data_IF_146702996398
#
_entry.id   IF_146702996398
#
_cell.length_a   1.000
_cell.length_b   1.000
_cell.length_c   1.000
_cell.angle_alpha   90.00
_cell.angle_beta   90.00
_cell.angle_gamma   90.00
#
_symmetry.space_group_name_H-M   'P 1'
#
loop_
_entity.id
_entity.type
_entity.pdbx_description
1 polymer ?
#
# COMPACT_ATOMS: atom_id res chain seq x y z
N UNK A 1 2.08 -11.43 -24.49
CA UNK A 1 1.39 -9.84 -25.41
C UNK A 1 -0.19 -9.42 -24.89
N UNK A 2 -0.30 -10.88 -26.05
CA UNK A 2 -1.84 -10.59 -25.49
C UNK A 2 -2.84 -10.79 -24.17
N UNK A 3 -1.90 -11.36 -23.11
CA UNK A 3 -2.54 -10.65 -21.66
C UNK A 3 -2.51 -9.61 -20.99
N UNK A 4 -1.47 -8.68 -21.54
CA UNK A 4 -1.53 -7.32 -21.30
C UNK A 4 -2.27 -6.44 -21.95
N UNK A 5 -2.57 -6.81 -23.15
CA UNK A 5 -3.48 -6.70 -23.87
C UNK A 5 -4.81 -6.33 -23.63
N UNK A 6 -5.29 -7.54 -22.81
CA UNK A 6 -6.37 -7.80 -21.91
C UNK A 6 -6.53 -6.78 -20.70
N UNK A 7 -5.53 -6.81 -19.98
CA UNK A 7 -5.47 -6.41 -18.90
C UNK A 7 -5.63 -4.67 -18.72
N UNK A 8 -4.57 -3.89 -20.12
CA UNK A 8 -5.13 -2.61 -20.23
C UNK A 8 -6.38 -2.32 -20.90
N UNK A 9 -6.97 -3.31 -21.80
CA UNK A 9 -8.55 -2.99 -22.48
C UNK A 9 -9.14 -2.71 -21.04
N UNK A 10 -8.79 -3.82 -20.18
CA UNK A 10 -10.10 -3.90 -18.96
C UNK A 10 -9.67 -2.42 -17.80
N UNK A 11 -8.64 -1.86 -17.67
CA UNK A 11 -8.19 -0.87 -17.12
C UNK A 11 -8.46 0.47 -17.47
N UNK A 12 -8.61 0.34 -19.11
CA UNK A 12 -9.12 1.05 -19.85
C UNK A 12 -10.83 1.66 -19.67
N UNK A 13 -11.35 0.45 -19.52
CA UNK A 13 -12.79 0.46 -19.11
C UNK A 13 -13.20 1.26 -17.95
N UNK A 14 -12.07 1.47 -17.12
CA UNK A 14 -12.18 2.11 -16.10
C UNK A 14 -11.87 3.40 -15.77
N UNK A 15 -11.98 3.97 -17.19
CA UNK A 15 -11.34 5.65 -16.88
C UNK A 15 -12.44 6.49 -16.48
N UNK A 16 -13.80 6.54 -16.60
CA UNK A 16 -14.40 7.22 -16.32
C UNK A 16 -15.30 7.16 -15.20
N UNK A 17 -14.67 5.64 -14.46
CA UNK A 17 -15.38 6.07 -13.06
C UNK A 17 -14.76 6.97 -11.94
N UNK A 18 -15.27 6.97 -10.89
CA UNK A 18 -14.60 7.94 -9.86
C UNK A 18 -13.12 7.82 -9.23
N UNK A 19 -12.62 9.01 -9.28
CA UNK A 19 -11.63 9.16 -9.06
C UNK A 19 -11.73 9.77 -7.37
N UNK A 20 -10.38 10.03 -6.55
CA UNK A 20 -10.16 10.36 -5.31
C UNK A 20 -9.54 11.70 -5.36
N UNK A 21 -9.45 12.37 -4.17
CA UNK A 21 -8.52 13.99 -4.08
C UNK A 21 -7.11 13.45 -4.26
N UNK A 22 -6.72 12.40 -4.51
CA UNK A 22 -5.12 12.03 -4.98
C UNK A 22 -5.27 12.60 -6.37
N UNK A 23 -6.35 12.22 -7.53
CA UNK A 23 -6.40 12.94 -8.61
C UNK A 23 -5.72 14.48 -8.79
N UNK A 24 -6.84 15.26 -7.49
CA UNK A 24 -6.13 17.10 -7.57
C UNK A 24 -5.07 17.06 -7.46
N UNK A 25 -4.45 16.06 -6.13
CA UNK A 25 -2.89 16.32 -5.70
C UNK A 25 -2.34 15.84 -6.83
N UNK A 26 -2.27 14.91 -7.70
CA UNK A 26 -0.91 14.46 -8.54
C UNK A 26 -1.55 15.37 -9.71
N UNK A 27 -2.70 16.18 -10.51
CA UNK A 27 -2.50 17.43 -11.26
C UNK A 27 -1.90 18.63 -10.30
N UNK A 28 -1.98 18.91 -9.16
CA UNK A 28 -1.28 19.96 -8.73
C UNK A 28 0.20 20.04 -8.74
N UNK A 29 0.82 18.67 -8.55
CA UNK A 29 2.11 18.35 -8.23
C UNK A 29 2.63 18.41 -9.93
N UNK A 30 2.15 18.08 -11.20
CA UNK A 30 2.90 18.80 -12.36
C UNK A 30 2.90 19.82 -12.34
N UNK A 31 1.13 20.47 -12.04
CA UNK A 31 1.58 22.09 -12.26
C UNK A 31 2.44 22.53 -11.37
N UNK A 32 2.62 22.36 -10.56
CA UNK A 32 4.01 22.99 -9.29
C UNK A 32 5.12 22.92 -10.14
N UNK A 33 5.72 21.39 -10.46
CA UNK A 33 6.82 21.01 -10.80
C UNK A 33 7.23 21.74 -12.14
N UNK A 34 6.44 21.88 -13.16
CA UNK A 34 6.96 22.74 -14.04
C UNK A 34 6.44 23.99 -14.84
N UNK A 35 5.65 24.82 -13.64
CA UNK A 35 5.87 26.17 -13.30
C UNK A 35 6.43 26.74 -12.43
N UNK A 36 6.96 26.07 -11.54
CA UNK A 36 7.77 26.80 -10.83
C UNK A 36 9.28 26.47 -10.05
N UNK A 37 10.39 27.19 -10.16
CA UNK A 37 11.43 26.92 -10.04
C UNK A 37 11.87 26.46 -9.09
N UNK A 38 12.76 24.92 -9.07
CA UNK A 38 12.68 23.67 -8.21
C UNK A 38 13.16 23.84 -6.87
N UNK A 39 14.04 24.96 -6.80
CA UNK A 39 13.63 25.20 -4.79
C UNK A 39 12.26 25.53 -4.39
N UNK A 40 11.33 26.29 -5.43
CA UNK A 40 9.83 26.08 -4.82
C UNK A 40 8.76 24.89 -4.61
N UNK A 41 8.99 23.63 -5.39
CA UNK A 41 8.46 22.76 -5.39
C UNK A 41 7.88 21.67 -4.18
N UNK A 42 8.82 22.57 -2.81
CA UNK A 42 8.24 21.89 -1.74
C UNK A 42 7.56 23.15 -0.93
N UNK A 43 7.71 24.10 -1.55
CA UNK A 43 7.06 25.57 -0.76
C UNK A 43 5.89 26.23 -1.46
N UNK A 44 5.26 25.33 -2.26
CA UNK A 44 3.80 25.54 -2.69
C UNK A 44 2.35 25.95 -1.47
N UNK A 45 2.43 27.00 -1.38
CA UNK A 45 1.38 27.45 -0.38
C UNK A 45 -0.09 27.66 -0.86
N UNK A 46 -0.33 27.79 -2.49
CA UNK A 46 -1.08 28.45 -2.67
C UNK A 46 -2.02 27.08 -3.32
N UNK A 47 -1.61 26.34 -2.70
CA UNK A 47 -2.59 24.71 -2.88
C UNK A 47 -2.99 24.26 -1.30
N UNK A 48 -3.53 23.19 -1.00
CA UNK A 48 -3.96 22.45 -0.19
C UNK A 48 -3.48 21.14 -0.24
N UNK A 49 -2.95 20.91 -1.48
CA UNK A 49 -2.51 19.97 -2.01
C UNK A 49 -1.14 19.69 -2.53
N UNK A 50 -0.04 19.56 -1.50
CA UNK A 50 1.40 20.03 -1.02
C UNK A 50 2.20 18.41 -1.47
N UNK A 51 3.60 18.93 -2.20
CA UNK A 51 4.26 18.01 -2.46
C UNK A 51 4.76 17.25 -1.23
N UNK A 52 4.01 16.03 -1.11
CA UNK A 52 4.70 14.87 0.01
C UNK A 52 5.33 13.87 -0.53
N UNK A 53 5.93 14.05 -1.83
CA UNK A 53 6.90 12.70 -1.86
C UNK A 53 8.26 13.14 -2.25
N UNK A 54 9.19 12.15 -2.29
CA UNK A 54 10.69 12.41 -2.60
C UNK A 54 11.21 13.08 -4.24
N UNK A 55 11.91 13.68 -4.08
CA UNK A 55 12.33 14.17 -5.46
C UNK A 55 12.45 13.45 -6.76
N UNK A 56 12.51 11.91 -6.34
CA UNK A 56 12.43 11.20 -7.45
C UNK A 56 10.95 11.36 -8.69
N UNK A 57 10.08 11.36 -7.75
CA UNK A 57 8.63 11.38 -7.93
C UNK A 57 8.13 12.91 -8.13
N UNK A 58 8.47 13.44 -7.47
CA UNK A 58 8.54 15.05 -8.04
C UNK A 58 8.84 15.47 -9.10
N UNK A 59 10.50 14.77 -10.04
CA UNK A 59 11.00 14.45 -11.50
C UNK A 59 9.75 13.68 -12.63
N UNK A 60 8.88 12.56 -11.48
CA UNK A 60 8.04 12.11 -12.42
C UNK A 60 6.77 12.95 -12.88
N UNK A 61 6.87 14.04 -12.13
CA UNK A 61 5.47 14.97 -11.96
C UNK A 61 5.70 15.83 -13.07
N UNK A 62 7.07 16.20 -12.88
CA UNK A 62 7.80 17.29 -13.76
C UNK A 62 7.50 17.14 -16.02
N UNK A 63 7.99 15.58 -15.60
CA UNK A 63 8.01 15.25 -17.18
C UNK A 63 6.49 14.70 -17.42
N UNK A 64 5.63 14.25 -16.40
CA UNK A 64 4.20 14.41 -16.88
C UNK A 64 3.81 15.41 -17.22
N UNK A 65 3.63 16.34 -16.09
CA UNK A 65 3.29 18.02 -16.37
C UNK A 65 3.72 18.38 -17.77
N UNK A 66 4.92 18.22 -18.28
CA UNK A 66 6.00 18.33 -19.63
C UNK A 66 5.04 17.81 -20.90
N UNK A 67 4.80 16.54 -20.32
CA UNK A 67 4.00 16.26 -21.51
C UNK A 67 2.60 16.31 -22.05
N UNK A 68 1.92 17.11 -20.94
CA UNK A 68 0.76 17.43 -20.79
C UNK A 68 0.44 18.89 -21.47
N UNK A 69 1.58 19.70 -20.92
CA UNK A 69 1.58 21.31 -21.50
C UNK A 69 1.81 20.90 -23.30
N UNK A 70 3.03 19.79 -23.68
CA UNK A 70 2.76 19.51 -25.21
C UNK A 70 1.85 18.85 -26.04
N UNK A 71 1.08 18.46 -25.28
CA UNK A 71 -0.04 18.20 -25.73
C UNK A 71 -1.24 18.82 -25.56
N UNK A 72 -1.18 20.53 -25.33
CA UNK A 72 -2.41 21.60 -25.00
C UNK A 72 -3.32 21.19 -24.24
N UNK A 73 -3.02 20.20 -23.03
CA UNK A 73 -3.67 19.90 -21.84
C UNK A 73 -3.45 20.81 -20.62
N UNK A 74 -4.41 21.03 -20.18
CA UNK A 74 -4.90 23.02 -19.01
C UNK A 74 -4.77 21.20 -17.77
N UNK A 75 -4.03 22.09 -17.40
CA UNK A 75 -4.11 21.82 -15.43
C UNK A 75 -4.70 22.48 -14.29
N UNK A 76 -5.34 23.45 -15.05
CA UNK A 76 -6.27 24.28 -14.09
C UNK A 76 -7.42 23.70 -13.88
N UNK A 77 -7.95 23.37 -15.14
CA UNK A 77 -9.41 22.93 -15.20
C UNK A 77 -9.39 21.64 -15.36
N UNK A 78 -10.46 21.06 -14.62
CA UNK A 78 -10.51 19.38 -14.95
C UNK A 78 -11.26 19.09 -16.11
N UNK A 79 -10.70 18.99 -17.23
CA UNK A 79 -11.50 18.35 -18.53
C UNK A 79 -11.70 16.92 -18.65
N UNK A 80 -12.07 16.82 -19.59
CA UNK A 80 -12.19 15.20 -20.41
C UNK A 80 -10.77 14.58 -20.63
N UNK A 81 -9.93 15.77 -21.28
CA UNK A 81 -8.74 15.22 -21.98
C UNK A 81 -7.47 15.39 -20.57
N UNK A 82 -7.44 15.87 -19.97
CA UNK A 82 -6.78 16.19 -18.82
C UNK A 82 -7.01 14.46 -17.65
N UNK A 83 -8.42 14.01 -17.60
CA UNK A 83 -8.99 12.84 -17.14
C UNK A 83 -8.19 11.82 -17.69
N UNK A 84 -8.88 11.33 -19.08
CA UNK A 84 -7.86 10.80 -19.67
C UNK A 84 -6.35 11.00 -19.83
N UNK A 85 -5.81 11.65 -19.70
CA UNK A 85 -4.01 11.95 -19.88
C UNK A 85 -3.90 11.07 -18.50
N UNK A 86 -4.10 11.79 -17.58
CA UNK A 86 -3.64 11.54 -16.31
C UNK A 86 -4.51 9.59 -15.86
N UNK A 87 -5.22 8.95 -16.40
CA UNK A 87 -5.68 7.93 -16.10
C UNK A 87 -4.35 6.64 -17.30
N UNK A 88 -4.20 7.31 -18.35
CA UNK A 88 -3.24 6.71 -19.33
C UNK A 88 -1.76 6.72 -18.83
N UNK A 89 -1.42 7.90 -17.91
CA UNK A 89 0.06 7.57 -17.56
C UNK A 89 -0.12 6.66 -16.49
N UNK A 90 -1.18 6.69 -15.43
CA UNK A 90 -1.10 5.51 -14.76
C UNK A 90 -1.11 4.21 -15.26
N UNK A 91 -2.01 3.61 -16.09
CA UNK A 91 -1.80 2.29 -17.21
C UNK A 91 -0.69 2.50 -17.96
N UNK A 92 0.20 3.45 -18.26
CA UNK A 92 1.50 2.91 -18.70
C UNK A 92 2.31 2.74 -18.02
N UNK A 93 2.61 3.61 -16.35
CA UNK A 93 3.15 3.30 -15.48
C UNK A 93 3.48 1.69 -15.02
N UNK A 94 2.56 1.59 -15.26
CA UNK A 94 2.30 -0.38 -14.76
C UNK A 94 2.59 -1.06 -15.69
N UNK A 95 3.56 -0.60 -16.49
CA UNK A 95 4.13 -1.88 -17.93
C UNK A 95 5.33 -2.49 -17.04
N UNK A 96 5.42 -1.72 -16.21
CA UNK A 96 7.04 -2.13 -15.16
C UNK A 96 6.84 -3.28 -14.30
N UNK A 97 5.41 -3.37 -13.56
CA UNK A 97 4.74 -4.16 -12.85
C UNK A 97 4.55 -5.71 -13.66
N UNK A 98 4.04 -5.32 -14.99
CA UNK A 98 3.70 -6.28 -15.74
C UNK A 98 4.90 -7.42 -16.53
N UNK A 99 5.82 -6.46 -16.57
CA UNK A 99 7.31 -7.46 -17.06
C UNK A 99 7.87 -8.06 -15.94
N UNK A 100 7.96 -7.42 -14.53
CA UNK A 100 8.12 -8.20 -13.01
C UNK A 100 7.29 -9.12 -13.13
N UNK A 101 5.90 -9.34 -13.34
CA UNK A 101 5.15 -10.06 -12.96
C UNK A 101 5.48 -11.62 -13.90
N UNK A 102 5.39 -11.27 -15.18
CA UNK A 102 5.82 -11.93 -16.18
C UNK A 102 7.36 -12.52 -16.09
N UNK A 103 8.11 -11.88 -15.79
CA UNK A 103 9.80 -12.63 -15.24
C UNK A 103 9.37 -13.96 -14.28
N UNK A 104 8.60 -13.96 -13.53
CA UNK A 104 8.62 -14.55 -12.09
C UNK A 104 7.42 -15.52 -12.25
N UNK A 105 6.19 -15.23 -13.14
CA UNK A 105 5.35 -16.36 -13.40
C UNK A 105 5.03 -16.69 -15.04
N UNK A 106 5.30 -18.03 -15.34
CA UNK A 106 5.20 -18.84 -16.45
C UNK A 106 3.85 -19.29 -17.09
N UNK A 107 2.68 -19.43 -16.08
CA UNK A 107 1.65 -19.72 -16.24
C UNK A 107 0.37 -18.32 -16.78
N UNK A 108 0.05 -18.12 -17.84
CA UNK A 108 -1.20 -17.44 -18.59
C UNK A 108 -1.96 -16.72 -17.57
N UNK A 109 -2.83 -17.93 -16.82
CA UNK A 109 -3.63 -18.01 -15.71
C UNK A 109 -3.20 -17.21 -14.47
N UNK A 110 -2.38 -17.99 -14.17
CA UNK A 110 -1.11 -17.20 -12.54
C UNK A 110 -0.78 -15.18 -13.39
N UNK A 111 -0.55 -15.59 -14.46
CA UNK A 111 0.07 -14.12 -14.72
C UNK A 111 -1.12 -12.95 -14.27
N UNK A 112 -2.27 -14.02 -15.45
CA UNK A 112 -3.46 -12.76 -15.13
C UNK A 112 -3.74 -12.21 -13.71
N UNK A 113 -3.92 -13.26 -12.99
CA UNK A 113 -4.28 -12.93 -11.67
C UNK A 113 -3.40 -11.87 -10.63
N UNK A 114 -1.97 -12.35 -10.98
CA UNK A 114 -0.76 -11.59 -10.82
C UNK A 114 -0.64 -10.23 -11.00
N UNK A 115 -1.23 -10.14 -12.65
CA UNK A 115 -1.15 -8.53 -13.47
C UNK A 115 -2.48 -7.85 -12.39
N UNK A 116 -3.38 -8.41 -12.11
CA UNK A 116 -4.92 -7.60 -11.71
C UNK A 116 -4.88 -7.94 -10.45
N UNK A 117 -4.22 -7.82 -9.42
CA UNK A 117 -4.88 -7.44 -7.98
C UNK A 117 -6.15 -6.94 -8.09
N UNK A 118 -7.02 -7.29 -7.49
CA UNK A 118 -8.00 -6.38 -6.92
C UNK A 118 -7.78 -5.08 -6.51
N UNK A 119 -6.99 -5.14 -4.89
CA UNK A 119 -6.73 -3.92 -4.35
C UNK A 119 -6.10 -2.92 -5.72
N UNK A 120 -4.90 -3.87 -6.40
CA UNK A 120 -4.41 -2.47 -7.36
C UNK A 120 -5.50 -1.88 -8.23
N UNK A 121 -6.58 -2.45 -8.66
CA UNK A 121 -7.68 -2.37 -9.61
C UNK A 121 -8.28 -1.13 -8.79
N UNK A 122 -8.65 -1.40 -7.21
CA UNK A 122 -9.38 -0.43 -6.67
C UNK A 122 -8.51 1.36 -6.53
N UNK A 123 -7.37 0.78 -6.06
CA UNK A 123 -6.60 2.00 -5.17
C UNK A 123 -5.70 2.39 -6.48
N UNK A 124 -5.35 1.84 -7.82
CA UNK A 124 -4.52 2.53 -8.91
C UNK A 124 -5.81 3.44 -10.17
N UNK A 125 -6.45 2.44 -10.46
CA UNK A 125 -6.76 2.69 -11.78
C UNK A 125 -8.39 3.59 -11.41
N UNK A 126 -8.80 3.17 -9.94
CA UNK A 126 -9.91 4.00 -9.54
C UNK A 126 -9.90 4.95 -8.57
N UNK A 127 -9.19 5.05 -7.44
CA UNK A 127 -8.78 5.67 -6.79
C UNK A 127 -8.20 6.69 -6.90
N UNK A 128 -7.29 6.36 -7.93
CA UNK A 128 -6.18 7.03 -8.51
C UNK A 128 -4.70 7.68 -7.64
N UNK A 129 -4.02 6.34 -7.96
CA UNK A 129 -2.34 6.74 -7.30
C UNK A 129 -1.78 5.56 -8.74
N UNK A 130 -0.25 6.12 -8.50
CA UNK A 130 0.61 5.66 -9.49
C UNK A 130 1.57 4.59 -8.35
N UNK A 131 1.33 3.36 -8.19
CA UNK A 131 1.56 2.31 -7.30
C UNK A 131 2.00 1.05 -8.18
N UNK A 132 1.47 1.02 -9.17
CA UNK A 132 1.85 -0.06 -9.92
C UNK A 132 3.32 -0.24 -10.22
N UNK A 133 3.77 0.71 -10.94
CA UNK A 133 5.40 0.79 -11.15
C UNK A 133 6.49 0.34 -9.98
N UNK A 134 6.14 1.08 -8.84
CA UNK A 134 6.73 0.84 -7.44
C UNK A 134 6.89 -0.21 -7.09
N UNK A 135 5.67 -1.29 -7.08
CA UNK A 135 5.01 -2.62 -7.00
C UNK A 135 6.37 -3.33 -7.92
N UNK A 136 6.47 -3.15 -9.34
CA UNK A 136 7.37 -3.88 -10.32
C UNK A 136 8.87 -3.27 -10.02
N UNK A 137 9.31 -2.19 -9.23
CA UNK A 137 10.72 -2.00 -8.90
C UNK A 137 10.80 -2.84 -7.79
N UNK A 138 9.82 -2.99 -7.21
CA UNK A 138 10.00 -4.10 -5.75
C UNK A 138 10.17 -5.30 -6.31
N UNK A 139 9.63 -5.62 -7.14
CA UNK A 139 9.83 -7.17 -7.61
C UNK A 139 11.01 -7.38 -8.45
N UNK A 140 11.38 -6.31 -9.08
CA UNK A 140 12.23 -6.53 -9.48
C UNK A 140 13.99 -6.68 -8.58
N UNK A 141 13.60 -5.93 -7.88
CA UNK A 141 14.70 -5.99 -6.36
C UNK A 141 15.15 -7.65 -5.52
N UNK A 142 13.53 -8.06 -5.52
CA UNK A 142 13.29 -9.44 -5.14
C UNK A 142 14.00 -10.44 -5.98
N UNK A 143 14.03 -10.44 -7.02
CA UNK A 143 14.54 -10.87 -8.23
C UNK A 143 16.14 -10.85 -8.06
N UNK A 144 16.50 -9.71 -8.11
CA UNK A 144 18.29 -8.86 -7.94
C UNK A 144 19.24 -9.95 -6.68
N UNK A 145 18.14 -9.91 -5.76
CA UNK A 145 18.14 -10.48 -4.55
C UNK A 145 18.59 -11.78 -4.80
N UNK A 146 17.38 -12.76 -5.34
CA UNK A 146 17.59 -13.81 -5.67
C UNK A 146 18.56 -14.34 -6.30
N UNK A 147 19.00 -13.60 -7.52
CA UNK A 147 20.17 -13.76 -8.43
C UNK A 147 21.57 -13.27 -7.61
N UNK A 148 21.53 -13.18 -5.93
CA UNK A 148 22.67 -12.68 -5.50
C UNK A 148 23.31 -11.06 -6.23
N UNK A 149 22.45 -10.60 -6.45
CA UNK A 149 23.23 -9.27 -7.83
C UNK A 149 22.81 -8.26 -6.44
N UNK A 150 23.20 -8.30 -5.34
CA UNK A 150 23.45 -7.32 -4.33
C UNK A 150 23.39 -5.83 -4.45
N UNK A 151 24.63 -5.69 -5.47
CA UNK A 151 24.48 -4.42 -5.51
C UNK A 151 23.72 -3.32 -6.16
N UNK A 152 22.85 -3.98 -7.80
CA UNK A 152 22.09 -3.70 -8.44
C UNK A 152 20.52 -3.72 -7.57
N UNK A 153 20.57 -4.58 -6.76
CA UNK A 153 19.00 -4.50 -5.86
C UNK A 153 18.96 -3.44 -4.70
N UNK A 154 20.42 -3.42 -4.33
CA UNK A 154 20.39 -1.94 -3.63
C UNK A 154 20.58 -0.15 -4.01
N UNK A 155 20.88 -0.60 -5.32
CA UNK A 155 20.56 0.87 -6.12
C UNK A 155 19.17 1.16 -6.48
N UNK A 156 18.49 -0.28 -7.01
CA UNK A 156 17.20 -0.38 -7.39
C UNK A 156 16.18 0.22 -6.40
N UNK A 157 16.73 -0.12 -4.99
CA UNK A 157 15.71 -0.41 -3.79
C UNK A 157 16.22 1.49 -2.88
N UNK A 158 17.47 1.98 -3.22
CA UNK A 158 17.29 3.51 -3.25
C UNK A 158 16.74 4.29 -4.52
N UNK A 159 16.49 3.91 -5.22
CA UNK A 159 15.73 4.38 -6.19
C UNK A 159 13.90 4.34 -5.84
N UNK A 160 13.67 3.50 -5.29
CA UNK A 160 12.06 2.92 -5.30
C UNK A 160 12.32 3.69 -3.82
N UNK A 161 13.06 3.66 -2.84
CA UNK A 161 13.02 4.58 -1.82
C UNK A 161 12.63 6.59 -1.82
N UNK A 162 12.93 6.71 -2.87
CA UNK A 162 13.69 7.96 -3.42
C UNK A 162 12.08 8.25 -4.74
N UNK A 163 11.48 7.35 -5.35
CA UNK A 163 10.20 7.59 -5.36
C UNK A 163 9.13 7.32 -4.04
N UNK A 164 9.14 6.78 -3.26
CA UNK A 164 8.38 6.62 -2.44
C UNK A 164 9.03 6.50 -0.85
N UNK A 165 8.97 7.09 0.09
CA UNK A 165 9.21 6.67 1.64
C UNK A 165 8.59 5.80 1.72
N UNK A 166 7.23 5.32 1.63
CA UNK A 166 6.88 4.10 2.37
C UNK A 166 7.28 2.56 2.46
N UNK A 167 8.35 2.48 1.38
CA UNK A 167 8.73 1.70 0.96
C UNK A 167 10.10 1.25 2.27
N UNK A 168 10.06 1.70 2.98
CA UNK A 168 11.06 2.28 4.58
C UNK A 168 10.54 0.93 5.41
N UNK A 169 8.83 -0.01 4.96
CA UNK A 169 8.15 -0.97 5.42
C UNK A 169 9.48 -2.33 5.52
N UNK A 170 9.66 -2.19 4.23
CA UNK A 170 10.87 -3.13 3.93
C UNK A 170 12.49 -2.93 4.24
N UNK A 171 12.44 -2.08 4.40
CA UNK A 171 14.04 -1.55 4.77
C UNK A 171 14.93 -2.43 6.05
N UNK A 172 14.08 -3.20 7.28
CA UNK A 172 14.79 -3.62 7.94
C UNK A 172 15.13 -5.29 7.51
N UNK A 173 14.45 -6.07 6.94
CA UNK A 173 14.53 -7.17 5.87
C UNK A 173 15.83 -7.00 4.80
N UNK A 174 15.62 -5.88 4.11
CA UNK A 174 16.44 -5.68 3.23
C UNK A 174 18.16 -5.64 4.17
N UNK A 175 18.14 -5.26 4.82
CA UNK A 175 19.30 -5.13 5.80
C UNK A 175 20.19 -6.26 6.36
N UNK A 176 18.74 -6.85 6.67
CA UNK A 176 19.43 -8.14 7.24
C UNK A 176 19.89 -8.96 6.57
N UNK A 177 19.10 -8.99 5.05
CA UNK A 177 19.58 -9.69 4.14
C UNK A 177 21.12 -9.48 3.03
N UNK A 178 21.24 -7.88 3.45
CA UNK A 178 22.72 -7.75 3.18
C UNK A 178 23.31 -8.16 4.24
N UNK A 179 23.22 -7.75 5.60
CA UNK A 179 24.12 -8.12 6.43
C UNK A 179 24.26 -9.77 6.68
N UNK A 180 23.99 -10.72 6.03
CA UNK A 180 23.70 -12.20 6.22
C UNK A 180 24.56 -12.50 5.24
N UNK A 181 24.67 -12.09 3.92
CA UNK A 181 24.84 -12.33 2.44
C UNK A 181 25.93 -11.90 2.10
N UNK A 182 26.39 -10.76 1.99
CA UNK A 182 27.43 -9.82 1.89
C UNK A 182 28.36 -10.00 2.31
N UNK A 183 29.63 -9.30 1.80
CA UNK A 183 31.09 -9.09 2.80
C UNK A 183 31.41 -8.04 2.75
N UNK A 184 31.61 -7.43 3.99
CA UNK A 184 32.14 -6.14 4.50
C UNK A 184 32.65 -5.34 3.56
N UNK A 185 33.71 -5.56 2.41
CA UNK A 185 33.77 -4.83 0.77
C UNK A 185 32.89 -4.73 0.26
N UNK A 186 31.77 -5.42 -0.21
CA UNK A 186 30.88 -5.40 -1.09
C UNK A 186 29.50 -4.28 -0.09
N UNK A 187 29.23 -4.82 1.35
CA UNK A 187 28.27 -3.62 1.80
C UNK A 187 28.91 -2.27 1.90
N UNK A 188 30.36 -1.93 1.90
CA UNK A 188 31.33 -0.27 1.58
C UNK A 188 30.83 0.03 0.59
N UNK A 189 30.93 -0.96 -0.72
CA UNK A 189 30.72 -0.68 -2.12
C UNK A 189 29.03 0.16 -2.25
N UNK A 190 28.37 -0.95 -1.86
CA UNK A 190 26.85 -1.13 -1.95
C UNK A 190 26.47 0.78 -0.98
N UNK A 191 27.39 0.90 0.27
CA UNK A 191 26.95 2.38 0.89
C UNK A 191 27.71 3.85 -0.42
N UNK A 192 28.86 3.02 -0.49
CA UNK A 192 29.61 4.40 -1.42
C UNK A 192 28.02 4.49 -2.62
N UNK A 193 27.82 3.26 -3.45
CA UNK A 193 27.21 3.85 -4.51
C UNK A 193 25.51 4.35 -4.15
N UNK A 194 25.25 4.15 -3.13
CA UNK A 194 23.85 4.26 -2.85
C UNK A 194 23.95 5.55 -2.34
N UNK A 195 25.04 6.23 -1.68
CA UNK A 195 25.04 7.56 -1.00
C UNK A 195 25.29 7.84 -2.16
N UNK A 196 26.06 8.29 -2.87
CA UNK A 196 26.70 8.93 -4.37
C UNK A 196 25.02 9.30 -5.51
N UNK A 197 24.47 8.12 -5.26
CA UNK A 197 23.10 8.01 -6.32
C UNK A 197 22.05 8.71 -4.94
N UNK A 198 22.42 8.78 -3.96
CA UNK A 198 20.83 10.08 -3.14
C UNK A 198 21.61 11.57 -3.52
N UNK A 199 22.64 11.30 -3.39
CA UNK A 199 23.47 12.89 -3.64
C UNK A 199 23.14 13.59 -4.74
N UNK A 200 23.29 12.74 -6.07
CA UNK A 200 22.83 12.94 -7.27
C UNK A 200 21.17 13.78 -7.27
N UNK A 201 20.75 12.39 -6.74
CA UNK A 201 18.65 12.86 -6.62
C UNK A 201 18.80 14.39 -5.87
N UNK A 202 19.27 14.45 -4.76
CA UNK A 202 19.13 15.15 -3.64
C UNK A 202 19.50 16.96 -3.62
N UNK A 203 21.24 16.95 -4.61
CA UNK A 203 21.65 17.70 -4.86
C UNK A 203 20.78 19.04 -5.46
N UNK A 204 19.88 18.79 -5.99
CA UNK A 204 19.23 19.91 -6.78
C UNK A 204 18.41 20.75 -5.25
N UNK A 205 18.38 19.78 -4.62
CA UNK A 205 17.48 20.52 -3.07
C UNK A 205 18.08 20.81 -1.78
N UNK A 206 19.67 20.56 -2.24
CA UNK A 206 20.72 20.91 -1.05
C UNK A 206 19.82 21.60 0.17
N UNK A 207 19.93 23.07 -0.63
CA UNK A 207 18.83 24.22 0.44
C UNK A 207 17.64 23.50 1.30
N UNK A 208 16.88 22.70 0.68
CA UNK A 208 15.97 22.45 1.06
C UNK A 208 15.62 20.88 1.73
N UNK A 209 16.65 20.53 1.69
CA UNK A 209 16.42 19.05 2.80
C UNK A 209 15.57 18.57 3.74
N UNK A 210 15.33 19.90 4.91
CA UNK A 210 14.94 19.98 6.03
C UNK A 210 13.30 20.36 5.06
N UNK A 211 13.05 21.05 4.82
CA UNK A 211 11.85 20.70 4.67
C UNK A 211 10.79 19.99 3.53
N UNK A 212 11.93 19.14 2.93
CA UNK A 212 11.33 17.84 2.17
C UNK A 212 11.42 16.69 3.26
N UNK A 213 12.09 16.77 4.19
CA UNK A 213 11.93 15.91 5.22
C UNK A 213 10.72 16.20 6.47
N UNK A 214 10.25 17.48 6.42
CA UNK A 214 8.95 17.84 7.31
C UNK A 214 7.93 17.39 6.46
N UNK A 215 7.84 17.47 4.80
CA UNK A 215 6.96 17.02 4.09
C UNK A 215 6.61 15.09 4.04
N UNK A 216 7.74 14.87 4.01
CA UNK A 216 8.03 13.38 3.65
C UNK A 216 7.15 12.62 5.37
N UNK A 217 7.60 13.40 6.10
CA UNK A 217 7.08 12.90 7.53
C UNK A 217 6.43 13.77 8.64
N UNK A 218 5.53 13.89 8.23
CA UNK A 218 4.63 15.05 8.77
C UNK A 218 4.10 14.52 10.32
N UNK A 219 4.78 14.60 11.45
CA UNK A 219 4.62 14.02 12.91
C UNK A 219 3.68 14.90 13.44
N UNK A 220 3.22 15.59 13.13
CA UNK A 220 1.65 16.39 13.81
C UNK A 220 0.32 15.64 13.26
N UNK A 221 0.72 14.69 12.73
CA UNK A 221 -0.91 13.79 12.42
C UNK A 221 -0.79 12.54 14.12
N UNK A 222 -2.16 12.26 13.82
CA UNK A 222 -2.54 11.24 14.96
C UNK A 222 -2.15 9.99 14.36
N UNK A 223 -2.28 8.82 15.37
CA UNK A 223 -1.76 7.76 15.58
C UNK A 223 -2.99 7.05 14.32
N UNK A 224 -4.02 7.23 14.24
CA UNK A 224 -4.83 6.63 13.08
C UNK A 224 -5.50 7.55 12.33
N UNK A 225 -5.55 7.50 10.79
CA UNK A 225 -6.67 8.22 9.91
C UNK A 225 -7.92 8.09 10.71
N UNK A 226 -8.57 9.27 9.71
CA UNK A 226 -10.19 8.87 9.90
C UNK A 226 -11.08 7.72 9.08
N UNK A 227 -10.15 7.23 8.11
CA UNK A 227 -10.97 5.94 8.04
C UNK A 227 -9.50 4.91 8.96
N UNK A 228 -9.81 4.17 9.43
CA UNK A 228 -8.96 3.43 10.37
C UNK A 228 -8.08 2.22 9.20
N UNK A 229 -7.03 2.13 9.21
CA UNK A 229 -6.32 1.63 8.64
C UNK A 229 -6.76 -0.22 8.82
N UNK A 230 -6.82 -1.25 8.57
CA UNK A 230 -7.02 -2.66 9.23
C UNK A 230 -6.02 -3.36 9.35
N UNK A 231 -5.61 -2.90 10.78
CA UNK A 231 -4.29 -3.17 11.35
C UNK A 231 -4.50 -3.33 13.27
N UNK A 232 -3.52 -3.83 13.88
CA UNK A 232 -3.17 -3.57 15.19
C UNK A 232 -4.10 -2.58 15.94
N UNK A 233 -3.57 -1.07 15.26
CA UNK A 233 -4.83 0.56 15.81
C UNK A 233 -5.87 0.43 15.88
N UNK A 234 -6.51 -0.43 14.77
CA UNK A 234 -7.80 -0.41 14.56
C UNK A 234 -8.79 -1.13 16.32
N UNK A 235 -8.23 -2.15 16.28
CA UNK A 235 -8.29 -2.90 16.99
C UNK A 235 -8.31 -2.07 18.50
N UNK A 236 -7.21 -1.58 18.87
CA UNK A 236 -7.04 -0.93 20.00
C UNK A 236 -7.54 0.24 20.37
N UNK A 237 -8.18 1.32 18.81
CA UNK A 237 -9.11 2.22 19.18
C UNK A 237 -10.50 1.43 19.44
N UNK A 238 -10.70 0.43 18.95
CA UNK A 238 -12.03 0.17 19.14
C UNK A 238 -12.35 -0.77 20.74
N UNK A 239 -11.17 -1.29 21.17
CA UNK A 239 -11.14 -1.81 22.57
C UNK A 239 -11.34 -0.21 23.38
N UNK A 240 -10.44 0.41 23.22
CA UNK A 240 -10.64 1.96 24.21
C UNK A 240 -12.54 2.79 24.10
N UNK A 241 -12.83 2.74 23.33
CA UNK A 241 -14.10 2.44 22.62
C UNK A 241 -15.53 2.10 23.36
N UNK A 242 -15.43 0.83 23.46
CA UNK A 242 -15.93 -0.44 24.31
C UNK A 242 -15.50 0.12 25.66
N UNK A 243 -14.22 0.03 26.02
CA UNK A 243 -14.17 0.17 27.41
C UNK A 243 -14.54 1.75 27.95
N UNK A 244 -14.16 2.45 27.54
CA UNK A 244 -14.99 3.90 27.21
C UNK A 244 -16.82 3.34 27.72
N UNK A 245 -17.37 2.91 27.15
CA UNK A 245 -18.81 2.56 27.01
C UNK A 245 -19.26 2.25 28.37
N UNK A 246 -18.14 0.87 29.10
CA UNK A 246 -18.36 -0.08 29.86
C UNK A 246 -18.26 0.87 31.52
N UNK A 247 -17.53 1.33 31.40
CA UNK A 247 -16.81 2.03 32.26
C UNK A 247 -17.33 3.34 32.41
N UNK A 248 -18.48 3.84 31.76
CA UNK A 248 -19.51 5.20 31.24
C UNK A 248 -18.44 6.55 31.39
N UNK A 249 -17.24 6.22 31.22
CA UNK A 249 -16.32 7.46 30.77
C UNK A 249 -17.10 8.05 29.62
N UNK A 250 -17.73 9.34 29.80
CA UNK A 250 -18.28 10.22 28.66
C UNK A 250 -17.03 11.39 28.43
N UNK A 251 -15.62 11.46 27.84
CA UNK A 251 -15.43 12.15 27.21
C UNK A 251 -15.38 12.15 25.76
N UNK A 252 -15.77 12.97 24.79
CA UNK A 252 -15.62 13.04 23.50
C UNK A 252 -14.39 12.37 22.83
N UNK A 253 -14.03 11.37 22.55
CA UNK A 253 -13.52 10.38 21.66
C UNK A 253 -13.51 10.60 19.99
N UNK A 254 -12.33 10.68 19.48
CA UNK A 254 -11.80 10.23 18.09
C UNK A 254 -12.88 9.81 17.45
N UNK A 255 -14.06 10.58 16.85
CA UNK A 255 -15.51 9.97 16.76
C UNK A 255 -15.94 10.70 15.74
N UNK A 256 -15.21 12.57 15.39
CA UNK A 256 -15.27 13.89 14.94
C UNK A 256 -14.86 13.40 13.34
N UNK A 257 -14.26 12.46 12.67
CA UNK A 257 -13.69 12.49 11.49
C UNK A 257 -12.34 13.28 11.03
N UNK A 258 -11.93 14.44 12.47
CA UNK A 258 -11.08 15.68 12.41
C UNK A 258 -9.87 14.71 13.01
N UNK A 259 -8.73 14.62 12.00
CA UNK A 259 -7.26 14.20 12.05
C UNK A 259 -6.62 15.18 12.85
N UNK A 260 -7.24 14.85 14.09
CA UNK A 260 -6.26 15.39 15.49
C UNK A 260 -5.52 14.32 16.15
N UNK A 261 -4.91 15.09 16.98
CA UNK A 261 -4.23 13.69 17.78
C UNK A 261 -5.38 13.33 18.88
N UNK A 262 -4.79 11.40 18.53
CA UNK A 262 -5.88 10.15 19.00
C UNK A 262 -5.51 10.11 20.42
N UNK A 263 -6.55 10.95 21.12
CA UNK A 263 -7.15 11.06 22.65
C UNK A 263 -7.70 9.72 23.01
N UNK A 264 -7.11 8.81 23.90
CA UNK A 264 -7.55 7.78 23.86
C UNK A 264 -8.54 8.29 25.65
N UNK A 265 -9.37 7.62 25.97
CA UNK A 265 -9.94 7.53 27.20
C UNK A 265 -9.71 6.87 28.10
N UNK A 266 -9.39 5.56 27.47
CA UNK A 266 -9.27 4.40 28.97
C UNK A 266 -8.03 3.90 28.49
N UNK A 267 -7.48 3.81 27.54
CA UNK A 267 -6.38 2.84 26.99
C UNK A 267 -5.25 3.99 27.24
N UNK A 268 -3.47 3.85 27.01
CA UNK A 268 -2.56 4.84 27.23
C UNK A 268 -2.32 5.59 25.95
N UNK A 269 -2.38 6.86 25.90
CA UNK A 269 -1.83 7.20 24.38
C UNK A 269 -0.45 6.78 23.68
N UNK A 270 -0.60 6.43 22.54
CA UNK A 270 0.79 5.55 21.96
C UNK A 270 0.98 6.75 20.98
N UNK A 271 2.41 7.21 21.14
CA UNK A 271 3.16 8.40 20.53
C UNK A 271 3.96 7.47 19.38
N UNK A 272 5.24 8.50 18.51
CA UNK A 272 5.84 7.54 17.72
C UNK A 272 6.77 7.07 17.81
N UNK A 273 7.61 7.37 18.95
CA UNK A 273 8.67 6.33 19.60
C UNK A 273 8.42 5.23 20.24
N UNK A 274 7.32 5.04 20.64
CA UNK A 274 6.58 3.69 21.47
C UNK A 274 6.21 3.05 20.48
N UNK A 275 6.01 3.45 19.19
CA UNK A 275 5.34 2.71 17.75
C UNK A 275 6.83 2.01 16.92
N UNK A 276 7.95 2.87 17.59
CA UNK A 276 9.23 2.77 16.77
C UNK A 276 10.07 1.77 17.54
N UNK A 277 9.33 1.75 18.80
CA UNK A 277 10.06 0.72 19.78
C UNK A 277 9.56 -0.85 19.53
N UNK A 278 8.11 -0.86 19.05
CA UNK A 278 7.73 -1.74 18.96
C UNK A 278 8.03 -2.32 17.64
N UNK A 279 8.36 -1.74 16.62
CA UNK A 279 8.57 -2.23 15.20
C UNK A 279 10.20 -2.75 15.52
N UNK A 280 10.53 -1.78 15.78
CA UNK A 280 12.58 -2.39 16.35
C UNK A 280 12.67 -3.65 16.77
N UNK A 281 11.78 -3.89 17.91
CA UNK A 281 12.00 -5.33 18.68
C UNK A 281 11.10 -6.03 18.10
N UNK A 282 10.17 -6.20 17.03
CA UNK A 282 10.07 -7.34 15.83
C UNK A 282 10.49 -7.53 15.06
N UNK A 283 11.38 -6.28 14.46
CA UNK A 283 12.20 -6.69 13.85
C UNK A 283 13.44 -7.31 13.64
N UNK A 284 14.13 -7.07 15.21
CA UNK A 284 14.94 -8.37 15.64
C UNK A 284 14.77 -9.67 15.79
N UNK A 285 13.58 -10.23 15.06
CA UNK A 285 13.42 -11.58 14.89
C UNK A 285 13.14 -11.89 13.16
N UNK A 286 13.87 -11.06 12.60
CA UNK A 286 14.12 -11.06 11.56
C UNK A 286 15.37 -11.70 11.03
N UNK A 287 16.12 -11.30 12.09
CA UNK A 287 18.13 -11.80 12.18
C UNK A 287 17.84 -13.29 12.64
N UNK A 288 16.65 -13.73 13.33
CA UNK A 288 16.83 -15.20 14.35
C UNK A 288 15.99 -15.62 12.87
N UNK A 289 14.98 -15.19 11.88
CA UNK A 289 14.57 -16.12 10.73
C UNK A 289 15.78 -16.84 10.19
N UNK A 290 15.60 -17.70 9.99
CA UNK A 290 15.83 -18.13 8.74
C UNK A 290 15.29 -18.37 7.56
N UNK A 291 15.04 -17.80 6.12
CA UNK A 291 14.32 -17.38 5.09
C UNK A 291 15.09 -17.90 3.78
N UNK A 292 14.25 -18.75 3.05
CA UNK A 292 14.51 -19.62 2.20
C UNK A 292 14.33 -18.39 0.78
N UNK A 293 13.27 -17.72 0.77
CA UNK A 293 12.93 -17.12 0.10
C UNK A 293 12.69 -15.15 0.57
N UNK A 294 13.11 -13.87 -0.72
CA UNK A 294 13.32 -13.03 -0.35
C UNK A 294 11.71 -12.37 -0.22
N UNK A 295 10.80 -12.79 -0.66
CA UNK A 295 9.23 -12.38 -0.46
C UNK A 295 8.69 -12.54 0.87
N UNK A 296 9.46 -13.58 1.74
CA UNK A 296 9.02 -13.65 3.07
C UNK A 296 9.50 -12.87 4.31
N UNK A 297 10.38 -13.02 4.25
CA UNK A 297 11.02 -11.97 4.82
C UNK A 297 10.75 -10.19 4.62
N UNK A 298 10.12 -9.85 3.18
CA UNK A 298 10.06 -8.66 2.81
C UNK A 298 8.09 -8.58 3.62
N UNK A 299 7.66 -9.47 3.42
CA UNK A 299 6.39 -9.32 3.62
C UNK A 299 6.29 -9.81 4.94
N UNK A 300 6.89 -10.67 6.03
CA UNK A 300 6.94 -10.03 7.56
C UNK A 300 7.80 -8.88 7.77
N UNK A 301 8.43 -8.23 7.48
CA UNK A 301 8.76 -6.92 7.47
C UNK A 301 7.85 -5.90 6.97
N UNK A 302 7.40 -5.61 5.94
CA UNK A 302 6.09 -4.74 5.86
C UNK A 302 5.05 -5.69 6.39
N UNK A 303 4.24 -6.25 7.03
CA UNK A 303 3.39 -6.76 8.11
C UNK A 303 3.79 -5.86 9.47
N UNK A 304 4.76 -6.17 10.04
CA UNK A 304 5.48 -5.48 11.21
C UNK A 304 5.18 -4.16 11.02
N UNK A 305 5.65 -3.48 9.86
CA UNK A 305 5.24 -2.03 9.86
C UNK A 305 3.62 -1.18 9.70
N UNK A 306 3.28 -2.28 8.92
CA UNK A 306 1.59 -2.09 8.76
C UNK A 306 0.76 -2.16 9.90
N UNK A 307 1.17 -3.35 10.79
CA UNK A 307 0.42 -3.41 11.98
C UNK A 307 0.49 -2.41 13.10
N UNK A 308 2.00 -2.37 12.77
CA UNK A 308 2.40 -1.33 14.68
C UNK A 308 3.17 -0.23 13.83
N UNK A 309 3.45 0.51 13.04
CA UNK A 309 3.73 2.02 12.41
C UNK A 309 2.72 2.58 12.89
N UNK A 310 3.05 3.64 13.48
CA UNK A 310 2.27 5.45 13.67
C UNK A 310 1.89 5.91 12.70
N UNK A 311 0.21 6.13 12.27
CA UNK A 311 -0.25 7.36 11.07
C UNK A 311 0.25 6.03 9.87
N UNK A 312 -0.65 4.34 9.90
CA UNK A 312 -0.70 4.11 8.62
C UNK A 312 -1.63 4.35 7.86
N UNK A 313 -1.39 4.05 6.61
CA UNK A 313 -2.92 4.39 5.70
C UNK A 313 -3.47 2.86 5.39
N UNK A 314 -4.47 2.73 5.33
CA UNK A 314 -5.11 1.55 4.86
C UNK A 314 -4.85 0.77 3.58
N UNK A 315 -4.49 1.21 2.50
CA UNK A 315 -3.66 1.11 1.33
C UNK A 315 -2.32 0.49 1.43
N UNK A 316 -1.56 0.84 2.54
CA UNK A 316 -0.39 0.47 2.88
C UNK A 316 0.00 -1.32 2.90
N UNK A 317 -1.13 -1.98 2.91
CA UNK A 317 -1.63 -3.17 3.04
C UNK A 317 -1.16 -4.17 1.85
N UNK A 318 -1.27 -3.22 0.66
CA UNK A 318 -0.61 -3.53 -0.52
C UNK A 318 0.46 -4.46 -0.65
N UNK A 319 1.39 -3.73 -0.08
CA UNK A 319 3.00 -4.03 0.33
C UNK A 319 3.15 -5.62 0.24
N UNK A 320 2.51 -5.93 1.27
CA UNK A 320 2.82 -7.11 1.55
C UNK A 320 2.04 -7.93 0.87
N UNK A 321 0.85 -7.81 0.16
CA UNK A 321 0.06 -8.73 -1.15
C UNK A 321 1.06 -8.90 -2.13
N UNK A 322 1.34 -7.89 -2.84
CA UNK A 322 2.04 -7.98 -3.93
C UNK A 322 3.20 -8.81 -3.75
N UNK A 323 3.64 -8.83 -2.47
CA UNK A 323 5.11 -9.85 -2.29
C UNK A 323 4.73 -10.73 -2.62
N UNK A 324 3.53 -11.52 -1.81
CA UNK A 324 3.11 -12.59 -1.37
C UNK A 324 2.47 -13.61 -3.15
N UNK A 325 1.70 -12.34 -3.45
CA UNK A 325 0.98 -12.87 -5.00
C UNK A 325 2.12 -13.52 -5.59
N UNK A 326 3.74 -12.99 -6.34
CA UNK A 326 4.28 -13.40 -6.93
C UNK A 326 4.33 -14.49 -6.76
N UNK A 327 4.44 -14.68 -5.38
CA UNK A 327 5.27 -16.26 -4.75
C UNK A 327 4.59 -17.37 -4.96
N UNK A 328 2.96 -17.04 -4.71
CA UNK A 328 2.00 -18.60 -4.35
C UNK A 328 2.34 -19.13 -3.44
N UNK A 329 3.26 -19.22 -2.76
CA UNK A 329 3.31 -20.38 -1.76
C UNK A 329 2.21 -21.10 -1.08
N UNK A 330 1.42 -20.50 -0.52
CA UNK A 330 0.36 -20.43 0.11
C UNK A 330 -0.83 -19.73 -0.63
N UNK A 331 -1.91 -20.23 -1.41
CA UNK A 331 -2.76 -20.50 -2.21
C UNK A 331 -3.72 -20.06 -1.56
N UNK A 332 -4.29 -20.92 -0.51
CA UNK A 332 -5.26 -20.05 0.51
C UNK A 332 -5.08 -19.18 1.41
N UNK A 333 -4.18 -18.94 2.38
CA UNK A 333 -3.86 -17.76 2.65
C UNK A 333 -3.87 -16.65 1.83
N UNK A 334 -3.28 -16.48 0.96
CA UNK A 334 -3.63 -15.49 -0.37
C UNK A 334 -4.72 -14.72 -0.81
N UNK A 335 -5.34 -16.15 -1.08
CA UNK A 335 -6.94 -16.00 -1.36
C UNK A 335 -7.54 -15.00 -0.25
N UNK A 336 -7.60 -15.22 0.71
CA UNK A 336 -7.92 -14.95 2.18
C UNK A 336 -7.69 -13.52 2.57
N UNK A 337 -6.32 -13.48 2.15
CA UNK A 337 -5.51 -12.07 2.30
C UNK A 337 -6.14 -10.94 1.26
N UNK A 338 -6.18 -11.29 0.06
CA UNK A 338 -6.65 -10.40 -1.01
C UNK A 338 -7.83 -10.13 -0.78
N UNK A 339 -8.87 -11.06 -0.05
CA UNK A 339 -10.27 -11.06 -0.64
C UNK A 339 -10.85 -9.88 1.00
N UNK A 340 -10.01 -10.45 1.95
CA UNK A 340 -10.64 -9.72 3.04
C UNK A 340 -9.82 -8.07 3.27
N UNK A 341 -9.00 -8.11 2.96
CA UNK A 341 -7.97 -6.94 2.29
C UNK A 341 -8.96 -5.98 1.35
N UNK A 342 -9.11 -6.86 0.72
CA UNK A 342 -10.15 -6.05 -0.79
C UNK A 342 -11.48 -5.23 -0.18
N UNK A 343 -11.84 -6.38 0.43
CA UNK A 343 -13.22 -5.62 1.53
C UNK A 343 -12.97 -4.66 2.25
N UNK A 344 -12.05 -4.38 2.75
CA UNK A 344 -11.65 -3.17 3.50
C UNK A 344 -11.06 -1.97 2.75
N UNK A 345 -11.12 -2.47 1.70
CA UNK A 345 -10.96 -0.90 1.01
C UNK A 345 -11.85 -0.70 0.00
N UNK A 346 -13.00 -1.67 -0.17
CA UNK A 346 -13.73 -1.06 -0.55
C UNK A 346 -14.62 0.43 -0.25
N UNK A 347 -14.20 0.75 1.33
CA UNK A 347 -14.44 2.23 1.45
C UNK A 347 -13.78 3.18 1.30
N UNK A 348 -13.23 3.28 0.49
CA UNK A 348 -11.97 4.46 -0.08
C UNK A 348 -13.09 4.93 -1.84
N UNK A 349 -14.03 3.66 -1.71
CA UNK A 349 -14.68 4.68 -3.12
C UNK A 349 -16.17 4.76 -2.66
N UNK A 350 -16.57 5.11 -2.15
CA UNK A 350 -17.70 5.75 -0.89
C UNK A 350 -18.95 5.71 -1.94
N UNK A 351 -18.71 6.10 -3.23
CA UNK A 351 -19.74 6.64 -4.28
C UNK A 351 -20.56 4.95 -4.40
N UNK A 352 -22.07 5.34 -4.51
CA UNK A 352 -23.32 4.62 -4.73
C UNK A 352 -23.38 3.80 -5.84
N UNK A 353 -22.67 4.20 -6.78
CA UNK A 353 -22.93 3.77 -8.27
C UNK A 353 -21.99 2.95 -8.32
N UNK A 354 -20.63 3.41 -8.14
CA UNK A 354 -19.45 2.00 -8.17
C UNK A 354 -19.35 0.67 -7.16
N UNK A 355 -19.84 0.88 -6.37
CA UNK A 355 -19.39 -0.24 -5.13
C UNK A 355 -20.39 -1.39 -5.73
N UNK A 356 -21.60 -1.46 -6.35
CA UNK A 356 -21.88 -2.73 -6.88
C UNK A 356 -21.22 -3.43 -7.77
N UNK A 357 -20.23 -2.65 -8.79
CA UNK A 357 -19.32 -3.20 -9.78
C UNK A 357 -18.25 -2.90 -9.16
N UNK A 358 -17.44 -2.59 -8.16
CA UNK A 358 -16.98 -3.11 -7.28
C UNK A 358 -16.96 -4.70 -6.51
N UNK A 359 -17.57 -4.37 -5.67
CA UNK A 359 -18.18 -6.20 -5.03
C UNK A 359 -18.43 -7.13 -6.34
N UNK A 360 -19.00 -6.72 -7.80
CA UNK A 360 -18.41 -7.66 -8.77
C UNK A 360 -17.92 -8.08 -9.49
N UNK A 361 -16.73 -7.00 -9.59
CA UNK A 361 -14.93 -7.32 -9.97
C UNK A 361 -14.73 -8.02 -9.03
N UNK A 362 -14.45 -8.05 -7.36
CA UNK A 362 -13.93 -8.46 -6.29
C UNK A 362 -14.49 -10.13 -6.26
N UNK A 363 -15.93 -10.60 -6.63
CA UNK A 363 -16.44 -11.58 -6.59
C UNK A 363 -15.62 -12.56 -7.83
N UNK A 364 -15.70 -11.76 -9.08
CA UNK A 364 -15.26 -12.09 -10.31
C UNK A 364 -13.91 -12.74 -10.33
N UNK A 365 -13.12 -11.49 -9.47
CA UNK A 365 -11.57 -12.11 -9.01
C UNK A 365 -11.17 -13.01 -8.99
N UNK A 366 -12.02 -13.50 -7.43
CA UNK A 366 -11.78 -14.30 -6.34
C UNK A 366 -12.25 -15.74 -7.01
N UNK A 367 -13.58 -15.69 -7.70
CA UNK A 367 -14.09 -16.59 -8.11
C UNK A 367 -12.62 -17.38 -9.27
N UNK A 368 -12.35 -16.48 -10.26
CA UNK A 368 -11.25 -16.94 -11.23
C UNK A 368 -9.89 -17.30 -10.05
N UNK A 369 -9.86 -16.62 -9.60
CA UNK A 369 -8.48 -17.21 -8.13
C UNK A 369 -8.67 -18.56 -7.23
N UNK A 370 -10.12 -18.30 -7.38
CA UNK A 370 -10.47 -19.81 -6.83
C UNK A 370 -10.11 -21.46 -7.52
N UNK A 371 -11.14 -21.26 -8.67
CA UNK A 371 -10.73 -22.07 -9.73
C UNK A 371 -9.40 -22.26 -10.25
N UNK A 372 -8.51 -21.24 -10.52
CA UNK A 372 -6.96 -21.65 -10.95
C UNK A 372 -6.57 -22.23 -9.77
N UNK A 373 -6.32 -22.01 -8.35
CA UNK A 373 -5.86 -22.41 -7.39
C UNK A 373 -6.14 -23.03 -6.37
N UNK A 374 -7.20 -24.06 -7.00
CA UNK A 374 -8.04 -25.07 -6.56
C UNK A 374 -8.26 -24.68 -4.90
N UNK A 375 -8.69 -23.61 -4.50
CA UNK A 375 -8.64 -23.32 -2.99
C UNK A 375 -9.47 -24.05 -2.51
N UNK A 376 -8.69 -24.77 -1.21
CA UNK A 376 -9.17 -25.79 0.14
C UNK A 376 -9.68 -24.84 1.78
N UNK A 377 -10.51 -24.23 1.21
CA UNK A 377 -10.81 -23.54 2.80
C UNK A 377 -11.61 -24.52 3.90
N UNK A 378 -10.76 -24.39 5.64
CA UNK A 378 -11.27 -25.07 6.19
C UNK A 378 -12.68 -24.40 6.38
N UNK A 379 -13.81 -24.52 7.20
CA UNK A 379 -14.78 -24.38 7.90
C UNK A 379 -14.94 -23.08 8.42
N UNK A 380 -13.86 -22.60 9.44
CA UNK A 380 -13.35 -21.30 10.27
C UNK A 380 -13.06 -20.40 9.31
N UNK A 381 -12.45 -20.73 8.14
CA UNK A 381 -12.08 -19.77 6.98
C UNK A 381 -12.92 -19.36 6.19
N UNK A 382 -13.87 -20.49 5.78
CA UNK A 382 -15.27 -20.20 5.47
C UNK A 382 -16.20 -18.74 5.92
N UNK A 383 -16.39 -19.17 7.33
CA UNK A 383 -17.05 -18.38 8.16
C UNK A 383 -16.33 -17.39 8.47
N UNK A 384 -15.42 -16.95 8.17
CA UNK A 384 -14.51 -15.54 7.85
C UNK A 384 -14.74 -14.99 6.91
N UNK A 385 -14.79 -15.70 5.65
CA UNK A 385 -15.17 -15.31 4.16
C UNK A 385 -16.95 -14.45 4.29
N UNK A 386 -17.49 -15.32 4.95
CA UNK A 386 -19.26 -14.99 5.08
C UNK A 386 -19.22 -13.75 5.93
N UNK A 387 -18.67 -13.65 7.05
CA UNK A 387 -18.72 -12.46 7.13
C UNK A 387 -18.38 -11.23 6.84
N UNK A 388 -17.50 -11.31 5.86
CA UNK A 388 -17.03 -10.32 5.09
C UNK A 388 -18.29 -9.81 4.15
N UNK A 389 -18.72 -10.84 3.93
CA UNK A 389 -20.31 -10.42 2.65
C UNK A 389 -21.27 -10.07 4.08
N UNK A 390 -21.45 -10.45 5.37
CA UNK A 390 -22.06 -9.74 6.23
C UNK A 390 -22.00 -8.35 6.41
N UNK A 391 -20.19 -7.90 6.55
CA UNK A 391 -19.66 -6.61 6.75
C UNK A 391 -20.56 -5.50 5.50
N UNK A 392 -20.45 -6.08 4.46
CA UNK A 392 -20.94 -5.64 3.13
C UNK A 392 -22.42 -5.14 3.41
N UNK A 393 -22.82 -6.07 3.96
CA UNK A 393 -24.48 -6.14 3.70
C UNK A 393 -24.88 -5.81 4.99
N UNK A 394 -24.33 -5.22 6.45
CA UNK A 394 -24.46 -4.25 7.24
C UNK A 394 -24.45 -3.06 7.02
N UNK A 395 -23.10 -2.52 6.19
CA UNK A 395 -23.03 -1.49 5.39
C UNK A 395 -24.03 -0.43 4.73
N UNK A 396 -24.37 -1.46 3.70
CA UNK A 396 -25.02 -0.93 2.65
C UNK A 396 -26.65 -1.16 2.91
N UNK A 397 -27.04 -2.11 4.08
CA UNK A 397 -28.44 -2.06 3.80
C UNK A 397 -29.22 -1.85 5.32
N UNK A 398 -28.28 -2.52 6.24
CA UNK A 398 -29.08 -2.23 7.78
C UNK A 398 -28.71 -1.13 8.44
N UNK A 399 -27.32 -0.52 7.79
CA UNK A 399 -26.77 0.35 8.82
C UNK A 399 -27.98 2.07 9.01
N UNK A 400 -28.52 2.47 7.70
CA UNK A 400 -29.23 3.35 7.83
C UNK A 400 -30.80 3.16 8.48
N UNK A 401 -30.85 1.58 8.08
CA UNK A 401 -32.18 1.10 8.75
C UNK A 401 -32.31 1.06 10.09
N UNK A 402 -31.21 0.48 10.96
CA UNK A 402 -31.24 0.47 12.42
C UNK A 402 -30.80 2.12 13.32
N UNK A 403 -30.01 2.77 12.55
CA UNK A 403 -29.44 4.25 13.39
C UNK A 403 -30.17 5.49 12.43
N UNK A 404 -30.79 5.61 11.63
CA UNK A 404 -31.61 6.42 10.87
C UNK A 404 -30.65 7.92 10.78
N UNK A 405 -29.31 7.57 10.18
CA UNK A 405 -28.13 8.42 10.10
C UNK A 405 -27.50 9.02 11.46
N UNK A 406 -27.85 8.19 12.31
CA UNK A 406 -26.77 8.00 13.24
C UNK A 406 -25.56 7.03 13.78
N UNK A 407 -24.11 7.46 14.54
CA UNK A 407 -23.19 6.68 14.30
C UNK A 407 -22.46 6.41 12.67
N UNK A 408 -22.53 7.51 12.08
CA UNK A 408 -22.01 7.02 10.87
C UNK A 408 -20.76 6.45 10.42
N UNK A 409 -19.75 6.96 11.46
CA UNK A 409 -18.60 5.86 11.21
C UNK A 409 -18.33 4.46 11.92
N UNK A 410 -19.75 4.16 11.95
CA UNK A 410 -19.72 2.46 12.65
C UNK A 410 -19.45 1.29 11.29
N UNK A 411 -20.07 1.17 10.22
CA UNK A 411 -19.89 0.94 9.32
C UNK A 411 -18.61 0.77 8.62
N UNK A 412 -17.47 1.69 8.92
CA UNK A 412 -15.92 2.22 8.64
C UNK A 412 -15.58 1.31 9.36
N UNK A 413 -15.58 1.15 10.58
CA UNK A 413 -15.03 0.80 11.75
C UNK A 413 -15.11 -0.63 11.47
N UNK A 414 -16.49 -1.35 10.85
CA UNK A 414 -16.42 -2.76 10.86
C UNK A 414 -15.47 -2.96 10.12
N UNK A 415 -15.62 -2.33 8.91
CA UNK A 415 -14.74 -2.68 8.07
C UNK A 415 -13.15 -2.91 8.23
N UNK A 416 -12.65 -1.80 9.00
CA UNK A 416 -11.34 -1.60 9.84
C UNK A 416 -11.31 -2.78 10.61
N UNK A 417 -12.21 -3.35 11.63
CA UNK A 417 -12.07 -4.39 12.42
C UNK A 417 -12.07 -6.26 11.51
N UNK A 418 -12.96 -5.97 10.99
CA UNK A 418 -13.00 -7.60 9.88
C UNK A 418 -11.58 -7.47 9.56
N UNK A 419 -11.11 -6.84 8.68
CA UNK A 419 -9.35 -6.89 8.38
C UNK A 419 -8.46 -7.27 9.34
N UNK A 420 -8.19 -6.30 10.37
CA UNK A 420 -7.34 -6.16 11.20
C UNK A 420 -7.04 -7.81 11.98
N UNK A 421 -8.18 -8.24 12.45
CA UNK A 421 -7.80 -9.26 13.10
C UNK A 421 -7.12 -10.46 12.01
N UNK A 422 -7.36 -10.36 11.01
CA UNK A 422 -6.91 -11.51 9.83
C UNK A 422 -5.68 -10.58 9.86
N UNK A 423 -5.04 -9.99 9.66
CA UNK A 423 -3.90 -9.37 9.77
C UNK A 423 -2.92 -9.84 10.81
N UNK A 424 -3.23 -9.63 11.93
CA UNK A 424 -2.98 -10.29 12.84
C UNK A 424 -2.31 -12.03 12.74
N UNK A 425 -3.80 -12.46 12.41
CA UNK A 425 -3.30 -13.91 12.21
C UNK A 425 -2.27 -14.43 11.08
N UNK A 426 -2.54 -13.57 10.23
CA UNK A 426 -0.87 -13.50 8.72
C UNK A 426 0.23 -12.93 9.36
N UNK A 427 0.27 -12.06 10.27
CA UNK A 427 1.70 -11.98 10.43
C UNK A 427 2.05 -13.35 11.37
N UNK A 428 1.10 -13.58 12.17
CA UNK A 428 1.89 -14.59 13.07
C UNK A 428 2.20 -16.03 12.36
N UNK A 429 1.31 -16.35 11.55
CA UNK A 429 1.44 -17.58 10.18
C UNK A 429 2.49 -17.15 9.71
N UNK A 430 3.19 -15.81 9.22
CA UNK A 430 4.31 -15.88 8.68
C UNK A 430 5.23 -15.87 9.44
N UNK A 431 5.59 -15.62 11.10
CA UNK A 431 6.35 -15.63 11.91
C UNK A 431 6.79 -17.11 12.01
N UNK A 432 5.26 -17.51 12.65
CA UNK A 432 5.55 -19.50 12.67
C UNK A 432 5.92 -20.44 11.81
N UNK A 433 5.94 -19.56 10.59
CA UNK A 433 6.08 -20.28 9.58
C UNK A 433 7.73 -20.96 9.66
N UNK A 434 7.93 -22.45 9.88
CA UNK A 434 9.12 -22.92 9.69
C UNK A 434 9.68 -23.34 8.55
N UNK A 435 10.58 -22.77 7.95
CA UNK A 435 10.71 -24.17 6.62
C UNK A 435 10.99 -24.96 6.01
N UNK A 436 9.98 -25.64 7.13
CA UNK A 436 10.24 -27.04 7.02
C UNK A 436 8.99 -27.67 5.81
N UNK A 437 9.60 -27.44 4.69
CA UNK A 437 8.69 -28.36 3.38
C UNK A 437 10.17 -28.66 2.96
N UNK A 438 10.45 -30.02 3.47
CA UNK A 438 11.11 -30.95 2.41
C UNK A 438 10.11 -31.84 1.11
N UNK A 439 10.87 -30.94 -0.03
CA UNK A 439 10.66 -31.45 -1.17
C UNK A 439 11.65 -31.91 -1.79
N UNK A 440 12.09 -33.04 -2.39
CA UNK A 440 13.03 -33.81 -2.67
C UNK A 440 13.09 -33.44 -4.36
N UNK A 441 13.71 -32.56 -5.21
CA UNK A 441 14.32 -32.72 -6.62
C UNK A 441 15.38 -32.73 -6.91
N UNK A 442 15.58 -34.42 -7.25
CA UNK A 442 16.65 -35.22 -7.32
C UNK A 442 16.24 -34.50 -9.05
#
# INVERSE_FOLDING_TARGET
MYLIILVVLIKCMLINLYYSTDFDVHRNWMRVTTEQPINQWYYDEQSIWTLDYPPLFAYLEYLFGKIAILLGIDLYNITDSLVWFQRITVIVSEFLYFFAVKKQQKSFTKQFIDMIPFGCLLIDNIHFQYNGFLYGILLFICYKLQQQQYLQASLLYVILLSFKHIYIYVLPAFGVILLKNCQIKQIISIGILSASLLLVIFLPFYQDIFQILKRLFPFQRGLVHAYWAQNFWSIYCAADKVLGAILKINKASTASGVVQETVFNVLPSIGNITTLIIIGSLCLLLFRKKYKNVYDIFTISSLIFFNFGYHVHEKAVMIPIILQFVQMKNPNLMFMASFINGIALLPLIPTSYEQPILIILLIIFHTVFYAEYQITLNNAEKLYLYAGGLVIFYDRFLHHLIFEGRLEFLPLITYSLYGSLFNQYWLIKQLRQKDDYYVKLC
#
